data_IF_937756837836
#
_entry.id   IF_937756837836
#
_cell.length_a   1.000
_cell.length_b   1.000
_cell.length_c   1.000
_cell.angle_alpha   90.00
_cell.angle_beta   90.00
_cell.angle_gamma   90.00
#
_symmetry.space_group_name_H-M   'P 1'
#
loop_
_entity.id
_entity.type
_entity.pdbx_description
1 polymer ?
#
# COMPACT_ATOMS: atom_id res chain seq x y z
N UNK A 1 -24.59 -2.54 97.64
CA UNK A 1 -23.30 -2.89 97.06
C UNK A 1 -24.15 -3.64 95.48
N UNK A 2 -24.14 -2.49 94.56
CA UNK A 2 -24.53 -2.99 93.39
C UNK A 2 -23.60 -2.85 92.15
N UNK A 3 -23.14 -3.64 91.72
CA UNK A 3 -22.16 -4.07 90.74
C UNK A 3 -22.60 -3.81 89.37
N UNK A 4 -22.67 -2.38 88.11
CA UNK A 4 -22.88 -2.40 87.71
C UNK A 4 -22.07 -3.22 86.07
N UNK A 5 -22.38 -3.56 85.49
CA UNK A 5 -21.89 -4.54 83.95
C UNK A 5 -22.12 -3.66 82.92
N UNK A 6 -20.74 -2.82 82.25
CA UNK A 6 -21.19 -2.09 81.16
C UNK A 6 -21.15 -2.80 79.93
N UNK A 7 -21.99 -3.51 79.26
CA UNK A 7 -21.76 -4.16 77.85
C UNK A 7 -21.27 -3.33 76.48
N UNK A 8 -19.84 -3.86 76.33
CA UNK A 8 -19.46 -2.95 75.09
C UNK A 8 -20.05 -3.56 73.59
N UNK A 9 -21.03 -3.31 73.56
CA UNK A 9 -21.44 -3.49 72.01
C UNK A 9 -20.39 -3.09 70.83
N UNK A 10 -19.57 -4.19 70.04
CA UNK A 10 -18.92 -3.96 68.96
C UNK A 10 -19.64 -3.84 68.06
N UNK A 11 -20.03 -3.03 67.02
CA UNK A 11 -20.36 -3.17 65.63
C UNK A 11 -19.09 -3.14 64.48
N UNK A 12 -19.24 -4.06 63.96
CA UNK A 12 -18.51 -4.91 63.21
C UNK A 12 -19.29 -4.26 61.64
N UNK A 13 -18.19 -3.26 61.36
CA UNK A 13 -18.64 -2.85 59.45
C UNK A 13 -18.21 -3.47 58.37
N UNK A 14 -18.82 -4.44 58.17
CA UNK A 14 -18.35 -5.57 57.02
C UNK A 14 -18.25 -4.52 55.85
N UNK A 15 -17.55 -4.00 55.21
CA UNK A 15 -16.86 -3.82 53.93
C UNK A 15 -17.13 -4.18 52.88
N UNK A 16 -17.63 -4.60 51.81
CA UNK A 16 -17.96 -5.03 50.99
C UNK A 16 -17.63 -4.58 50.00
N UNK A 17 -16.15 -4.85 49.39
CA UNK A 17 -15.16 -4.43 48.39
C UNK A 17 -15.99 -4.94 46.94
N UNK A 18 -17.17 -4.65 46.55
CA UNK A 18 -17.39 -4.54 44.79
C UNK A 18 -16.09 -4.66 43.90
N UNK A 19 -15.73 -5.94 43.72
CA UNK A 19 -14.45 -5.52 42.51
C UNK A 19 -15.63 -5.84 41.34
N UNK A 20 -15.76 -4.90 40.66
CA UNK A 20 -16.32 -4.99 39.35
C UNK A 20 -15.06 -5.15 38.64
N UNK A 21 -15.21 -6.43 37.70
CA UNK A 21 -14.24 -7.41 36.75
C UNK A 21 -14.64 -6.20 35.49
N UNK A 22 -13.99 -5.49 35.62
CA UNK A 22 -13.73 -4.91 34.03
C UNK A 22 -13.65 -6.01 32.56
N UNK A 23 -13.99 -7.09 32.69
CA UNK A 23 -13.98 -7.79 31.40
C UNK A 23 -14.37 -7.05 30.12
N UNK A 24 -13.35 -6.30 29.46
CA UNK A 24 -13.62 -5.94 28.39
C UNK A 24 -12.92 -6.36 27.21
N UNK A 25 -13.54 -7.83 27.14
CA UNK A 25 -13.40 -9.02 25.82
C UNK A 25 -13.99 -8.33 24.86
N UNK A 26 -13.20 -7.65 23.70
CA UNK A 26 -13.10 -6.95 23.02
C UNK A 26 -14.18 -8.56 22.25
N UNK A 27 -15.50 -8.04 21.75
CA UNK A 27 -16.44 -9.02 21.21
C UNK A 27 -15.73 -9.74 19.92
N UNK A 28 -15.70 -10.82 19.73
CA UNK A 28 -14.62 -11.58 18.66
C UNK A 28 -15.55 -10.81 17.34
N UNK A 29 -14.80 -10.88 16.36
CA UNK A 29 -15.28 -11.09 15.17
C UNK A 29 -16.29 -11.23 14.28
N UNK A 30 -17.38 -11.33 13.80
CA UNK A 30 -18.63 -12.18 12.83
C UNK A 30 -17.34 -13.09 11.88
N UNK A 31 -17.57 -14.26 11.30
CA UNK A 31 -17.37 -14.41 9.82
C UNK A 31 -17.28 -13.62 8.85
N UNK A 32 -18.42 -13.15 8.39
CA UNK A 32 -18.19 -12.16 7.65
C UNK A 32 -17.19 -10.89 8.06
N UNK A 33 -17.10 -10.18 8.90
CA UNK A 33 -16.44 -9.70 9.56
C UNK A 33 -14.88 -10.04 8.82
N UNK A 34 -14.72 -11.11 9.69
CA UNK A 34 -13.49 -11.86 9.08
C UNK A 34 -13.20 -11.86 7.02
N UNK A 35 -14.26 -12.37 6.82
CA UNK A 35 -14.32 -12.83 5.72
C UNK A 35 -13.79 -11.58 4.87
N UNK A 36 -14.26 -10.15 5.28
CA UNK A 36 -13.93 -8.80 4.42
C UNK A 36 -12.47 -8.28 5.18
N UNK A 37 -11.96 -8.69 6.01
CA UNK A 37 -10.80 -8.14 6.72
C UNK A 37 -9.75 -8.72 5.70
N UNK A 38 -10.00 -10.29 5.34
CA UNK A 38 -9.62 -11.27 4.09
C UNK A 38 -9.18 -10.88 3.27
N UNK A 39 -10.30 -10.38 2.41
CA UNK A 39 -10.54 -9.75 1.35
C UNK A 39 -9.82 -8.86 1.01
N UNK A 40 -9.55 -7.97 1.92
CA UNK A 40 -9.10 -6.21 2.17
C UNK A 40 -7.49 -6.94 1.90
N UNK A 41 -6.88 -7.77 2.83
CA UNK A 41 -5.41 -7.80 2.54
C UNK A 41 -5.23 -8.93 1.66
N UNK A 42 -6.01 -9.93 0.87
CA UNK A 42 -5.54 -10.26 -0.57
C UNK A 42 -5.78 -9.00 -1.57
N UNK A 43 -6.68 -8.34 -1.27
CA UNK A 43 -6.46 -7.21 -2.33
C UNK A 43 -4.99 -6.64 -2.70
N UNK A 44 -4.74 -5.93 -1.06
CA UNK A 44 -3.85 -5.44 -0.79
C UNK A 44 -2.13 -6.06 -1.39
N UNK A 45 -2.76 -7.39 -1.48
CA UNK A 45 -1.44 -8.15 -1.88
C UNK A 45 -1.00 -8.49 -3.45
N UNK A 46 -2.39 -8.46 -3.93
CA UNK A 46 -2.63 -8.43 -5.07
C UNK A 46 -2.27 -7.14 -5.98
N UNK A 47 -2.01 -5.93 -5.16
CA UNK A 47 -1.93 -4.36 -5.50
C UNK A 47 -0.50 -4.56 -5.78
N UNK A 48 0.32 -5.04 -4.77
CA UNK A 48 1.90 -5.22 -4.75
C UNK A 48 2.46 -6.19 -5.48
N UNK A 49 1.40 -7.26 -5.85
CA UNK A 49 2.15 -7.98 -7.23
C UNK A 49 2.00 -7.34 -8.23
N UNK A 50 0.88 -6.39 -8.59
CA UNK A 50 1.03 -5.50 -9.53
C UNK A 50 2.25 -4.57 -9.81
N UNK A 51 2.58 -3.74 -8.58
CA UNK A 51 3.58 -3.10 -8.43
C UNK A 51 5.08 -4.10 -8.95
N UNK A 52 5.38 -5.05 -8.05
CA UNK A 52 6.28 -6.32 -8.82
C UNK A 52 6.11 -6.25 -9.85
N UNK A 53 5.31 -6.68 -10.85
CA UNK A 53 5.05 -6.70 -11.81
C UNK A 53 5.32 -5.51 -12.95
N UNK A 54 5.12 -4.55 -12.54
CA UNK A 54 5.53 -3.27 -13.02
C UNK A 54 6.75 -3.00 -13.45
N UNK A 55 7.89 -3.34 -12.30
CA UNK A 55 9.13 -3.11 -12.38
C UNK A 55 9.73 -4.64 -13.27
N UNK A 56 9.81 -6.05 -12.72
CA UNK A 56 9.79 -6.85 -13.32
C UNK A 56 9.62 -6.43 -15.10
N UNK A 57 8.12 -6.43 -15.77
CA UNK A 57 8.16 -5.86 -17.14
C UNK A 57 8.77 -4.81 -18.20
N UNK A 58 9.24 -4.09 -17.03
CA UNK A 58 9.98 -3.00 -17.57
C UNK A 58 11.66 -3.55 -17.29
N UNK A 59 12.15 -4.29 -16.48
CA UNK A 59 13.29 -4.44 -16.38
C UNK A 59 13.83 -5.43 -17.82
N UNK A 60 12.59 -6.14 -17.56
CA UNK A 60 12.64 -7.59 -18.70
C UNK A 60 12.38 -7.30 -20.00
N UNK A 61 12.26 -5.97 -20.26
CA UNK A 61 11.61 -5.54 -21.90
C UNK A 61 10.59 -6.03 -22.19
N UNK A 62 9.95 -6.58 -21.25
CA UNK A 62 8.29 -7.37 -21.59
C UNK A 62 7.09 -5.90 -22.13
N UNK A 63 7.14 -5.25 -22.96
CA UNK A 63 5.74 -4.16 -23.15
C UNK A 63 4.67 -4.71 -23.84
N UNK A 64 4.98 -6.25 -24.11
CA UNK A 64 3.75 -6.71 -24.11
C UNK A 64 2.85 -7.59 -22.67
N UNK A 65 3.56 -7.70 -22.05
CA UNK A 65 2.88 -8.15 -20.36
C UNK A 65 3.10 -6.25 -19.75
N UNK A 66 4.08 -5.61 -19.93
CA UNK A 66 3.72 -4.04 -19.66
C UNK A 66 2.26 -3.41 -19.42
N UNK A 67 1.94 -3.82 -21.06
CA UNK A 67 0.72 -3.26 -21.60
C UNK A 67 -0.92 -3.57 -20.61
N UNK A 68 -0.72 -4.86 -20.62
CA UNK A 68 -1.58 -5.37 -19.62
C UNK A 68 -1.68 -5.15 -18.13
N UNK A 69 -0.71 -4.48 -17.79
CA UNK A 69 -0.85 -3.84 -16.10
C UNK A 69 -1.90 -2.66 -16.35
N UNK A 70 -2.30 -2.12 -17.26
CA UNK A 70 -3.20 -0.79 -17.65
C UNK A 70 -4.45 -1.02 -17.66
N UNK A 71 -5.18 -0.18 -17.01
CA UNK A 71 -6.65 0.11 -16.91
C UNK A 71 -6.80 0.66 -18.36
N UNK A 72 -8.07 0.34 -19.06
CA UNK A 72 -8.48 0.65 -20.45
C UNK A 72 -8.16 1.78 -20.73
N UNK A 73 -8.74 3.02 -19.90
CA UNK A 73 -8.19 4.67 -19.86
C UNK A 73 -7.64 5.04 -19.03
N UNK A 74 -6.46 4.52 -18.54
CA UNK A 74 -5.37 4.51 -17.48
C UNK A 74 -4.36 5.64 -18.20
N UNK A 75 -3.84 6.80 -17.04
CA UNK A 75 -2.97 7.58 -17.35
C UNK A 75 -1.91 6.84 -16.67
N UNK A 76 -0.62 7.47 -17.66
CA UNK A 76 0.86 7.75 -16.84
C UNK A 76 1.22 9.39 -17.04
N UNK A 77 1.84 9.58 -16.19
CA UNK A 77 2.75 11.05 -16.09
C UNK A 77 4.17 10.92 -15.07
N UNK A 78 5.28 10.58 -15.78
CA UNK A 78 6.24 10.68 -15.55
C UNK A 78 7.03 12.23 -15.72
N UNK A 79 6.21 13.38 -14.97
CA UNK A 79 7.12 14.67 -15.48
C UNK A 79 5.96 14.95 -16.45
N UNK A 80 6.10 16.32 -16.22
CA UNK A 80 5.95 17.45 -17.48
C UNK A 80 5.61 17.16 -19.29
N UNK A 81 7.14 16.31 -19.43
CA UNK A 81 6.82 15.92 -21.10
C UNK A 81 6.70 14.38 -21.41
N UNK A 82 6.10 13.89 -20.27
CA UNK A 82 6.47 12.07 -20.20
C UNK A 82 4.58 11.98 -19.76
N UNK A 83 4.07 12.26 -20.46
CA UNK A 83 2.96 11.51 -20.61
C UNK A 83 1.72 10.87 -21.54
N UNK A 84 0.94 9.97 -21.17
CA UNK A 84 0.28 9.01 -21.82
C UNK A 84 -1.06 8.87 -21.88
N UNK A 85 -2.20 8.36 -22.38
CA UNK A 85 -3.23 7.61 -22.05
C UNK A 85 -3.73 6.04 -22.78
N UNK A 86 -3.87 5.42 -21.79
CA UNK A 86 -4.51 4.59 -22.75
C UNK A 86 -3.22 3.62 -22.73
N UNK A 87 -3.59 1.95 -22.28
CA UNK A 87 -2.14 0.95 -22.38
C UNK A 87 -1.04 1.38 -23.47
N UNK A 88 -2.02 1.10 -25.02
CA UNK A 88 -0.36 1.17 -26.16
C UNK A 88 0.25 2.63 -25.84
N UNK A 89 -0.75 3.47 -25.92
CA UNK A 89 0.24 4.83 -25.40
C UNK A 89 1.50 4.82 -24.27
N UNK A 90 0.96 4.12 -23.37
CA UNK A 90 2.19 4.17 -22.17
C UNK A 90 2.51 3.33 -22.55
N UNK A 91 2.42 1.86 -23.00
CA UNK A 91 3.89 1.31 -23.34
C UNK A 91 4.61 1.79 -24.62
N UNK A 92 4.27 2.16 -25.48
CA UNK A 92 5.02 3.15 -26.63
C UNK A 92 5.78 4.25 -25.14
N UNK A 93 5.46 5.02 -25.28
CA UNK A 93 6.46 6.12 -24.37
C UNK A 93 7.81 5.39 -23.60
N UNK A 94 7.51 4.12 -22.61
CA UNK A 94 8.05 3.86 -22.09
C UNK A 94 9.31 2.98 -22.62
N UNK A 95 8.29 2.28 -23.86
CA UNK A 95 9.65 1.47 -24.76
C UNK A 95 10.42 2.67 -25.90
N UNK A 96 9.54 3.75 -25.63
CA UNK A 96 10.22 4.86 -26.14
C UNK A 96 11.73 5.66 -25.71
N UNK A 97 11.21 5.85 -24.23
CA UNK A 97 12.39 6.04 -23.06
C UNK A 97 13.21 4.95 -22.59
N UNK A 98 12.99 4.31 -22.54
CA UNK A 98 13.85 2.69 -22.18
C UNK A 98 14.81 2.28 -23.81
N UNK A 99 14.40 2.32 -24.77
CA UNK A 99 15.27 1.95 -25.69
C UNK A 99 16.55 2.80 -26.04
N UNK A 100 16.52 3.89 -25.04
CA UNK A 100 17.86 4.95 -25.44
C UNK A 100 18.71 3.94 -24.84
N UNK A 101 18.28 3.60 -23.88
CA UNK A 101 19.71 2.96 -22.73
C UNK A 101 20.29 1.16 -22.70
N UNK A 102 19.85 1.23 -23.96
CA UNK A 102 20.42 -0.53 -24.89
C UNK A 102 19.21 -1.65 -24.56
N UNK A 103 19.46 -2.58 -24.72
CA UNK A 103 19.22 -3.99 -24.84
C UNK A 103 18.75 -4.26 -23.20
N UNK A 104 17.92 -5.18 -22.56
CA UNK A 104 18.37 -5.59 -21.58
C UNK A 104 19.42 -6.77 -21.64
N UNK A 105 20.33 -6.30 -20.29
CA UNK A 105 21.54 -6.95 -20.26
C UNK A 105 20.72 -7.49 -18.88
N UNK A 106 20.42 -8.40 -18.40
CA UNK A 106 20.77 -9.29 -17.11
C UNK A 106 21.45 -8.72 -16.01
N UNK A 107 20.71 -7.91 -14.99
CA UNK A 107 21.40 -7.02 -13.85
C UNK A 107 22.27 -5.92 -14.18
N UNK A 108 21.57 -5.52 -15.36
CA UNK A 108 22.08 -4.07 -15.81
C UNK A 108 21.79 -2.88 -15.18
N UNK A 109 20.11 -3.03 -15.73
CA UNK A 109 19.51 -2.37 -15.24
C UNK A 109 17.93 -2.64 -14.26
N UNK A 110 17.91 -2.34 -13.21
CA UNK A 110 16.30 -2.76 -12.55
C UNK A 110 15.61 -2.03 -11.56
N UNK A 111 14.65 -1.75 -11.74
CA UNK A 111 13.74 -0.77 -10.96
C UNK A 111 13.57 -1.52 -9.34
N UNK A 112 13.67 -0.51 -8.41
CA UNK A 112 13.46 -0.83 -7.21
C UNK A 112 11.81 -0.30 -6.35
N UNK A 113 10.66 -0.53 -5.65
CA UNK A 113 9.52 0.10 -5.61
C UNK A 113 9.42 -0.52 -4.42
N UNK A 114 9.23 0.24 -3.22
CA UNK A 114 10.21 0.20 -1.90
C UNK A 114 8.95 1.57 -0.82
N UNK A 115 8.58 1.08 -0.15
CA UNK A 115 8.08 1.69 1.41
C UNK A 115 6.48 2.04 0.77
N UNK A 116 5.67 1.11 0.55
CA UNK A 116 4.54 0.84 -0.52
C UNK A 116 3.38 0.67 0.96
N UNK A 117 2.85 1.69 0.66
CA UNK A 117 1.45 2.19 1.20
C UNK A 117 0.44 1.82 0.74
N UNK A 118 -0.57 0.98 0.45
CA UNK A 118 -2.05 0.53 -0.39
C UNK A 118 -2.96 0.61 0.46
N UNK A 119 -4.06 1.48 0.08
CA UNK A 119 -5.40 1.74 0.78
C UNK A 119 -6.59 1.25 -0.38
N UNK A 120 -7.18 0.25 -0.19
CA UNK A 120 -7.90 -0.34 -0.75
C UNK A 120 -9.53 -0.24 -0.32
N UNK A 121 -10.42 0.05 -1.15
CA UNK A 121 -11.79 0.67 -1.05
C UNK A 121 -12.55 0.05 -1.90
N UNK A 122 -13.49 -1.01 -2.27
CA UNK A 122 -13.98 -1.79 -2.91
C UNK A 122 -13.17 -2.32 -4.12
N UNK A 123 -13.44 -1.87 -5.21
CA UNK A 123 -12.91 -2.04 -6.30
C UNK A 123 -12.07 -0.83 -7.10
N UNK A 124 -11.38 -0.08 -5.95
CA UNK A 124 -10.67 0.87 -6.33
C UNK A 124 -9.40 0.95 -5.04
N UNK A 125 -8.23 1.43 -5.76
CA UNK A 125 -7.16 1.08 -4.28
C UNK A 125 -6.60 2.55 -4.71
N UNK A 126 -5.45 3.29 -3.78
CA UNK A 126 -4.71 4.37 -4.32
C UNK A 126 -3.70 4.04 -3.68
N UNK A 127 -2.42 3.99 -4.06
CA UNK A 127 -0.93 3.86 -3.66
C UNK A 127 -0.17 4.65 -3.42
N UNK A 128 0.97 4.89 -2.35
CA UNK A 128 2.20 5.73 -2.22
C UNK A 128 3.64 4.34 -2.00
N UNK A 129 4.53 4.65 -3.07
CA UNK A 129 5.58 4.26 -3.10
C UNK A 129 6.49 5.31 -3.58
N UNK A 130 7.94 4.38 -3.49
CA UNK A 130 9.15 5.01 -3.53
C UNK A 130 9.59 4.21 -4.49
N UNK A 131 9.66 4.64 -5.76
CA UNK A 131 10.80 4.35 -7.27
C UNK A 131 12.03 4.19 -7.63
N UNK A 132 12.92 3.57 -7.52
CA UNK A 132 14.29 4.16 -7.67
C UNK A 132 14.62 3.06 -9.01
N UNK A 133 15.04 3.73 -10.04
CA UNK A 133 16.09 3.00 -11.21
C UNK A 133 17.37 2.97 -10.77
N UNK A 134 17.95 1.42 -10.30
CA UNK A 134 19.37 1.49 -10.68
C UNK A 134 19.81 1.08 -12.10
N UNK A 135 21.18 1.73 -12.59
CA UNK A 135 21.76 0.86 -13.75
C UNK A 135 23.04 0.73 -13.25
N UNK A 136 23.73 -0.01 -14.04
CA UNK A 136 25.19 -0.54 -14.32
C UNK A 136 25.40 0.35 -15.08
N UNK A 137 27.36 0.79 -14.95
CA UNK A 137 27.49 1.91 -15.92
C UNK A 137 28.57 0.74 -16.25
N UNK A 138 29.40 1.19 -17.70
CA UNK A 138 30.26 0.86 -18.53
C UNK A 138 31.51 -0.17 -17.12
N UNK A 139 31.75 0.90 -16.12
CA UNK A 139 32.59 0.02 -15.43
C UNK A 139 32.35 -0.94 -14.77
N UNK A 140 31.06 -1.68 -14.59
CA UNK A 140 29.94 -2.32 -13.77
C UNK A 140 30.03 -1.99 -12.41
N UNK A 141 29.92 -0.49 -12.31
CA UNK A 141 29.54 -0.01 -10.95
C UNK A 141 27.85 0.43 -11.10
N UNK A 142 27.47 -0.07 -10.14
CA UNK A 142 25.97 0.36 -9.54
C UNK A 142 25.63 1.64 -9.72
N UNK A 143 24.91 2.55 -10.00
CA UNK A 143 24.31 4.07 -10.06
C UNK A 143 22.56 4.00 -9.86
N UNK A 144 22.48 4.62 -8.77
CA UNK A 144 21.47 5.51 -8.83
C UNK A 144 21.07 5.91 -9.67
N UNK A 145 20.02 5.89 -11.02
CA UNK A 145 19.78 6.60 -11.82
C UNK A 145 18.51 7.86 -11.86
N UNK A 146 17.50 7.18 -10.96
CA UNK A 146 16.39 7.66 -10.71
C UNK A 146 15.78 7.78 -9.26
N UNK A 147 15.47 8.97 -8.30
CA UNK A 147 14.76 7.97 -7.12
C UNK A 147 13.22 8.87 -7.27
N UNK A 148 12.30 8.64 -6.89
CA UNK A 148 11.34 9.38 -7.34
C UNK A 148 10.16 8.77 -6.03
N UNK A 149 9.03 9.46 -5.71
CA UNK A 149 8.03 9.31 -5.38
C UNK A 149 6.83 8.60 -6.37
N UNK A 150 6.17 7.89 -6.29
CA UNK A 150 5.18 7.56 -7.06
C UNK A 150 3.82 7.60 -6.51
N UNK A 151 2.67 8.16 -6.78
CA UNK A 151 1.11 7.83 -6.38
C UNK A 151 0.94 7.30 -7.14
N UNK A 152 -0.37 6.37 -6.85
CA UNK A 152 -0.75 5.83 -7.73
C UNK A 152 -2.37 5.41 -7.45
N UNK A 153 -3.09 5.17 -8.55
CA UNK A 153 -4.57 5.28 -8.63
C UNK A 153 -4.82 3.79 -9.25
N UNK A 154 -5.43 2.70 -8.73
CA UNK A 154 -5.77 1.00 -8.94
C UNK A 154 -7.28 0.52 -9.20
N UNK A 155 -7.47 0.02 -10.19
CA UNK A 155 -9.02 -0.28 -10.39
C UNK A 155 -8.89 -1.75 -10.60
N UNK A 156 -10.30 -2.28 -10.23
CA UNK A 156 -10.30 -3.63 -10.52
C UNK A 156 -11.38 -3.57 -11.82
N UNK A 157 -10.54 -4.09 -12.82
CA UNK A 157 -11.06 -4.79 -14.28
C UNK A 157 -11.09 -6.21 -14.51
N UNK A 158 -12.35 -6.32 -14.42
CA UNK A 158 -12.17 -8.22 -14.94
C UNK A 158 -11.94 -9.35 -14.10
N UNK A 159 -11.72 -8.84 -13.22
CA UNK A 159 -11.24 -9.62 -11.26
C UNK A 159 -9.92 -9.33 -11.36
N UNK A 160 -9.15 -8.47 -12.42
CA UNK A 160 -8.11 -8.10 -11.68
C UNK A 160 -7.47 -6.59 -11.36
N UNK A 161 -6.61 -6.38 -10.25
CA UNK A 161 -6.08 -5.47 -10.46
C UNK A 161 -5.17 -4.56 -11.62
N UNK A 162 -5.75 -3.55 -11.67
CA UNK A 162 -4.87 -2.37 -13.04
C UNK A 162 -4.20 -1.24 -12.25
N UNK A 163 -3.39 -0.68 -12.91
CA UNK A 163 -2.47 0.56 -13.09
C UNK A 163 -4.23 1.44 -13.41
N UNK A 164 -5.08 2.33 -13.04
CA UNK A 164 -5.98 3.38 -13.18
C UNK A 164 -4.89 4.67 -13.53
N UNK A 165 -4.04 5.44 -12.75
CA UNK A 165 -3.06 6.35 -12.73
C UNK A 165 -2.00 6.31 -12.40
N UNK A 166 -0.42 6.29 -12.66
CA UNK A 166 0.61 6.11 -12.07
C UNK A 166 1.11 7.45 -12.07
N UNK A 167 1.63 8.06 -11.41
CA UNK A 167 2.01 9.87 -11.60
C UNK A 167 3.70 9.54 -10.50
N UNK A 168 4.71 10.33 -11.52
CA UNK A 168 6.21 9.93 -10.70
C UNK A 168 6.36 11.35 -10.61
N UNK A 169 6.88 11.84 -9.52
CA UNK A 169 6.87 12.62 -8.92
C UNK A 169 6.19 13.72 -7.99
N UNK A 170 6.24 15.22 -7.74
CA UNK A 170 5.26 15.59 -6.58
C UNK A 170 5.30 16.08 -5.41
N UNK A 171 5.15 16.33 -4.91
CA UNK A 171 3.92 16.07 -3.10
C UNK A 171 3.29 15.53 -3.39
N UNK A 172 2.78 14.93 -2.28
CA UNK A 172 1.45 14.00 -2.16
C UNK A 172 0.31 15.41 -1.97
N UNK A 173 -1.07 15.11 -2.18
CA UNK A 173 -1.89 16.16 -2.00
C UNK A 173 -2.52 15.83 -0.83
N UNK A 174 -2.25 17.05 -0.01
CA UNK A 174 -2.06 17.10 1.70
C UNK A 174 -3.44 16.00 1.68
N UNK A 175 -2.96 14.90 2.56
CA UNK A 175 -4.06 14.33 3.67
C UNK A 175 -5.51 14.82 3.78
N UNK A 176 -6.18 14.53 3.60
CA UNK A 176 -7.68 15.19 4.22
C UNK A 176 -7.50 15.30 5.47
N UNK A 177 -7.49 16.27 6.11
CA UNK A 177 -6.99 16.63 7.95
C UNK A 177 -8.68 15.69 8.51
N UNK A 178 -7.97 14.48 8.75
CA UNK A 178 -8.81 14.02 9.19
C UNK A 178 -9.44 14.53 10.83
N UNK A 179 -10.84 14.64 10.26
CA UNK A 179 -11.56 15.07 12.11
C UNK A 179 -11.55 13.46 12.96
N UNK A 180 -10.31 14.16 14.15
CA UNK A 180 -10.73 13.37 15.15
C UNK A 180 -11.71 12.88 15.29
#
# INVERSE_FOLDING_TARGET
MMRARIGCCVIGAAIAASVAGVSGQAARPSPDALAARVQVLEDRDAVRALLVSYASTLDGRDFAAYEQLWAKDAEFIGGASNTAKGPAAIRDLLQGLLKVNAAPVPGRDFHLVMNQTIDVTGDTATGFSRGTWVVTDPEKKLQISIIANYYDQFVRESGRWKFKRHQIGGMPPAAPSGSK
#
